data_IF_107755653709
#
_entry.id   IF_107755653709
#
_cell.length_a   1.000
_cell.length_b   1.000
_cell.length_c   1.000
_cell.angle_alpha   90.00
_cell.angle_beta   90.00
_cell.angle_gamma   90.00
#
_symmetry.space_group_name_H-M   'P 1'
#
loop_
_entity.id
_entity.type
_entity.pdbx_description
1 polymer ?
#
# COMPACT_ATOMS: atom_id res chain seq x y z
N UNK A 1 -32.05 -0.15 5.43
CA UNK A 1 -30.53 -0.09 4.66
C UNK A 1 -29.76 0.55 5.32
N UNK A 2 -29.51 0.22 6.38
CA UNK A 2 -28.18 1.53 7.24
C UNK A 2 -26.69 1.20 7.71
N UNK A 3 -26.80 -0.33 7.35
CA UNK A 3 -24.99 -1.11 7.34
C UNK A 3 -24.22 -0.67 5.81
N UNK A 4 -24.45 -0.06 4.84
CA UNK A 4 -23.89 0.23 3.93
C UNK A 4 -22.81 0.86 4.39
N UNK A 5 -22.64 2.33 5.21
CA UNK A 5 -21.66 3.55 5.34
C UNK A 5 -20.50 2.72 5.93
N UNK A 6 -20.82 2.01 7.23
CA UNK A 6 -19.89 1.54 7.85
C UNK A 6 -18.84 0.28 7.63
N UNK A 7 -19.17 -0.49 6.67
CA UNK A 7 -18.30 -1.28 5.54
C UNK A 7 -17.73 -0.60 4.61
N UNK A 8 -18.33 0.41 3.63
CA UNK A 8 -17.23 1.55 2.88
C UNK A 8 -16.10 2.67 3.49
N UNK A 9 -16.50 2.75 5.39
CA UNK A 9 -15.70 3.17 5.73
C UNK A 9 -14.42 2.50 6.21
N UNK A 10 -14.60 1.28 6.27
CA UNK A 10 -13.79 0.23 6.09
C UNK A 10 -13.13 -0.42 5.06
N UNK A 11 -13.63 -0.44 4.43
CA UNK A 11 -12.61 -0.72 3.04
C UNK A 11 -12.10 0.74 2.48
N UNK A 12 -12.29 2.09 2.82
CA UNK A 12 -11.65 2.64 2.63
C UNK A 12 -10.11 3.18 3.51
N UNK A 13 -10.59 3.33 4.67
CA UNK A 13 -9.26 3.40 5.93
C UNK A 13 -8.53 2.03 5.58
N UNK A 14 -9.04 0.61 4.94
CA UNK A 14 -8.00 -0.53 5.21
C UNK A 14 -7.03 -0.34 3.69
N UNK A 15 -7.47 0.04 2.35
CA UNK A 15 -7.63 0.92 1.72
C UNK A 15 -5.81 1.56 1.75
N UNK A 16 -5.88 3.00 2.57
CA UNK A 16 -5.39 4.07 3.20
C UNK A 16 -4.01 3.64 3.56
N UNK A 17 -4.49 2.57 4.78
CA UNK A 17 -3.59 1.79 5.74
C UNK A 17 -2.81 1.48 5.04
N UNK A 18 -2.86 0.68 3.71
CA UNK A 18 -1.98 -0.16 2.77
C UNK A 18 -1.66 0.63 1.74
N UNK A 19 -2.32 1.52 1.30
CA UNK A 19 -1.25 2.97 0.28
C UNK A 19 -0.42 3.46 1.10
N UNK A 20 -0.39 3.68 2.06
CA UNK A 20 0.70 4.66 3.26
C UNK A 20 2.16 3.38 3.83
N UNK A 21 1.56 1.73 3.95
CA UNK A 21 2.44 1.01 4.31
C UNK A 21 3.70 1.05 2.69
N UNK A 22 2.60 1.04 1.60
CA UNK A 22 3.47 1.26 0.17
C UNK A 22 4.37 2.18 -0.04
N UNK A 23 3.72 3.36 0.20
CA UNK A 23 4.48 4.73 0.52
C UNK A 23 6.01 4.62 1.29
N UNK A 24 5.35 3.57 2.19
CA UNK A 24 7.13 3.44 3.15
C UNK A 24 7.85 2.99 3.13
N UNK A 25 7.32 1.77 2.37
CA UNK A 25 8.10 0.80 1.80
C UNK A 25 9.33 1.27 0.44
N UNK A 26 8.15 1.76 -0.07
CA UNK A 26 8.84 2.86 -1.67
C UNK A 26 9.51 3.52 -0.99
N UNK A 27 9.69 4.49 -0.09
CA UNK A 27 10.77 5.28 0.77
C UNK A 27 12.03 4.59 1.15
N UNK A 28 11.98 3.46 2.03
CA UNK A 28 12.95 3.07 2.52
C UNK A 28 14.31 2.37 1.18
N UNK A 29 13.40 1.63 0.10
CA UNK A 29 14.04 0.92 -0.64
C UNK A 29 14.79 2.26 -1.64
N UNK A 30 13.96 3.49 -1.56
CA UNK A 30 14.90 4.63 -2.82
C UNK A 30 15.74 5.20 -1.79
N UNK A 31 16.11 4.88 -0.15
CA UNK A 31 16.75 5.65 0.26
C UNK A 31 18.04 4.62 0.36
N UNK A 32 17.84 3.43 0.11
CA UNK A 32 18.52 2.42 0.26
C UNK A 32 19.18 2.34 -1.36
N UNK A 33 18.40 2.86 -2.15
CA UNK A 33 19.03 2.99 -3.77
C UNK A 33 20.13 3.81 -3.81
N UNK A 34 19.68 5.11 -3.58
CA UNK A 34 20.64 6.25 -3.08
C UNK A 34 21.88 5.77 -2.61
N UNK A 35 22.01 5.28 -1.46
CA UNK A 35 23.49 4.81 -0.74
C UNK A 35 24.09 3.57 -1.35
N UNK A 36 23.40 3.00 -1.99
CA UNK A 36 24.32 2.53 -2.86
C UNK A 36 24.74 2.60 -4.26
N UNK A 37 24.32 3.59 -4.63
CA UNK A 37 24.65 4.16 -5.76
C UNK A 37 25.90 5.25 -5.28
N UNK A 38 25.84 5.36 -3.70
CA UNK A 38 26.91 6.10 -3.66
C UNK A 38 28.10 5.34 -3.51
N UNK A 39 28.52 4.13 -3.82
CA UNK A 39 29.54 3.29 -4.00
C UNK A 39 30.31 2.96 -5.32
N UNK A 40 29.39 3.55 -6.05
CA UNK A 40 29.37 3.83 -7.78
C UNK A 40 30.63 4.41 -8.32
N UNK A 41 31.64 4.26 -9.63
CA UNK A 41 32.47 5.34 -9.98
C UNK A 41 31.63 6.60 -10.01
N UNK A 42 32.23 7.79 -9.96
CA UNK A 42 31.92 8.98 -10.01
C UNK A 42 31.44 9.36 -11.44
N UNK A 43 31.33 8.57 -12.68
CA UNK A 43 31.21 8.37 -13.64
C UNK A 43 29.73 8.44 -14.13
N UNK A 44 29.47 7.37 -13.50
CA UNK A 44 28.12 6.91 -13.50
C UNK A 44 26.99 7.76 -12.38
N UNK A 45 27.29 8.16 -11.26
CA UNK A 45 26.87 8.56 -9.91
C UNK A 45 25.84 9.85 -10.30
N UNK A 46 26.25 11.16 -11.21
CA UNK A 46 25.46 11.67 -11.72
C UNK A 46 24.23 11.59 -12.22
N UNK A 47 24.14 10.64 -13.26
CA UNK A 47 22.81 10.34 -13.97
C UNK A 47 22.25 9.45 -13.46
N UNK A 48 22.80 8.46 -13.04
CA UNK A 48 21.67 7.60 -11.82
C UNK A 48 21.05 8.86 -11.16
N UNK A 49 21.68 9.41 -9.99
CA UNK A 49 21.15 10.38 -8.93
C UNK A 49 19.85 10.94 -9.95
N UNK A 50 20.13 11.49 -10.91
CA UNK A 50 19.11 12.41 -11.49
C UNK A 50 17.81 11.35 -11.78
N UNK A 51 17.89 10.38 -12.58
CA UNK A 51 16.91 9.40 -12.59
C UNK A 51 16.08 8.91 -11.25
N UNK A 52 16.97 8.66 -10.05
CA UNK A 52 16.24 8.50 -8.85
C UNK A 52 15.14 10.02 -8.72
N UNK A 53 15.76 11.02 -8.53
CA UNK A 53 15.20 12.36 -8.28
C UNK A 53 14.00 12.71 -9.24
N UNK A 54 14.16 12.12 -10.71
CA UNK A 54 13.43 12.21 -11.67
C UNK A 54 11.92 10.56 -11.52
N UNK A 55 12.33 10.22 -10.73
CA UNK A 55 11.68 8.94 -10.04
C UNK A 55 10.64 9.70 -8.93
N UNK A 56 11.35 9.97 -8.22
CA UNK A 56 10.45 10.68 -6.82
C UNK A 56 10.27 11.64 -7.15
N UNK A 57 10.12 12.56 -8.16
CA UNK A 57 9.41 13.89 -8.46
C UNK A 57 8.10 13.61 -8.96
N UNK A 58 8.50 12.50 -9.82
CA UNK A 58 7.27 12.04 -11.02
C UNK A 58 6.15 11.28 -9.86
N UNK A 59 6.68 10.42 -9.29
CA UNK A 59 5.74 9.79 -8.25
C UNK A 59 4.87 10.80 -7.15
N UNK A 60 5.75 11.49 -6.42
CA UNK A 60 5.19 12.40 -6.02
C UNK A 60 4.07 13.86 -6.52
N UNK A 61 4.27 14.21 -7.71
CA UNK A 61 3.68 15.10 -8.57
C UNK A 61 2.67 14.25 -9.60
N UNK A 62 2.75 13.58 -10.33
CA UNK A 62 2.28 12.51 -11.01
C UNK A 62 0.84 11.78 -10.19
N UNK A 63 1.84 10.65 -9.70
CA UNK A 63 1.23 9.40 -9.24
C UNK A 63 0.62 9.13 -8.76
N UNK A 64 1.13 10.08 -7.52
CA UNK A 64 0.30 10.08 -5.88
C UNK A 64 -0.79 11.82 -6.60
N UNK A 65 -1.18 11.84 -7.12
CA UNK A 65 -2.40 13.19 -7.54
C UNK A 65 -2.95 12.36 -8.54
N UNK A 66 -3.10 11.30 -9.01
CA UNK A 66 -3.40 10.53 -9.62
C UNK A 66 -4.14 9.60 -8.71
N UNK A 67 -3.79 8.70 -7.55
CA UNK A 67 -3.83 7.97 -6.76
C UNK A 67 -5.04 8.77 -6.11
N UNK A 68 -4.83 10.16 -5.40
CA UNK A 68 -5.70 10.80 -4.65
C UNK A 68 -7.18 11.00 -5.68
N UNK A 69 -7.07 10.81 -6.59
CA UNK A 69 -8.31 11.23 -7.90
C UNK A 69 -8.80 9.89 -7.73
N UNK A 70 -8.37 8.63 -7.42
CA UNK A 70 -8.90 7.47 -7.68
C UNK A 70 -8.14 6.79 -9.29
N UNK A 71 -7.88 7.48 -9.72
CA UNK A 71 -7.64 7.11 -11.10
C UNK A 71 -6.43 6.11 -11.29
N UNK A 72 -6.03 5.00 -12.06
CA UNK A 72 -5.16 4.44 -12.36
C UNK A 72 -3.70 5.05 -12.60
N UNK A 73 -2.35 4.19 -12.06
CA UNK A 73 -1.51 4.74 -11.99
C UNK A 73 -0.63 4.60 -13.19
N UNK A 74 0.14 4.77 -14.20
CA UNK A 74 0.51 4.61 -15.53
C UNK A 74 1.89 3.61 -14.91
N UNK A 75 2.89 3.55 -16.14
CA UNK A 75 4.01 3.15 -15.42
C UNK A 75 5.61 4.11 -15.92
N UNK A 76 4.93 5.23 -16.02
CA UNK A 76 5.90 6.22 -16.85
C UNK A 76 6.95 6.76 -15.88
N UNK A 77 7.09 6.34 -14.62
CA UNK A 77 7.82 6.81 -13.28
C UNK A 77 8.80 5.80 -13.88
N UNK A 78 8.26 4.94 -13.71
CA UNK A 78 9.22 3.13 -13.89
C UNK A 78 10.32 3.47 -14.52
N UNK A 79 9.72 4.36 -16.51
CA UNK A 79 10.90 4.07 -16.95
C UNK A 79 12.54 5.24 -16.28
N UNK A 80 12.33 5.35 -15.33
CA UNK A 80 13.77 5.90 -15.17
C UNK A 80 14.44 4.98 -14.33
N UNK A 81 13.53 3.85 -13.37
CA UNK A 81 14.39 2.86 -13.42
C UNK A 81 14.70 1.89 -14.37
N UNK A 82 14.24 1.86 -15.40
CA UNK A 82 14.17 1.27 -16.99
C UNK A 82 16.07 1.54 -17.11
N UNK A 83 15.96 2.56 -16.93
CA UNK A 83 17.26 3.54 -17.71
C UNK A 83 18.42 3.08 -16.60
N UNK A 84 18.12 3.40 -15.02
CA UNK A 84 19.22 2.62 -14.51
C UNK A 84 19.55 1.52 -14.41
N UNK A 85 18.74 0.71 -14.69
CA UNK A 85 19.00 -0.76 -15.26
C UNK A 85 19.85 -0.67 -16.61
N UNK A 86 19.33 -0.29 -17.20
CA UNK A 86 20.34 -0.12 -18.32
C UNK A 86 22.10 0.38 -18.74
N UNK A 87 21.88 1.27 -18.03
CA UNK A 87 23.10 2.40 -17.67
C UNK A 87 23.78 0.90 -16.75
N UNK A 88 23.81 0.40 -15.62
CA UNK A 88 24.36 -0.79 -15.32
C UNK A 88 24.63 -2.34 -16.13
N UNK A 89 23.49 -2.13 -16.66
CA UNK A 89 23.77 -3.58 -17.87
C UNK A 89 25.21 -2.98 -19.07
N UNK A 90 25.19 -1.99 -19.29
CA UNK A 90 26.08 -1.38 -20.26
C UNK A 90 27.43 -1.18 -19.55
N UNK A 91 27.32 -1.28 -18.48
CA UNK A 91 28.64 -0.99 -17.45
C UNK A 91 29.29 -2.14 -17.23
N UNK A 92 30.68 -2.58 -17.98
CA UNK A 92 31.78 -3.56 -17.16
C UNK A 92 32.75 -3.39 -16.12
N UNK A 93 31.50 -3.87 -15.00
CA UNK A 93 32.33 -3.99 -13.96
C UNK A 93 33.72 -5.25 -13.94
N UNK A 94 34.85 -4.58 -14.02
CA UNK A 94 36.33 -5.38 -13.65
C UNK A 94 36.21 -5.41 -11.91
N UNK A 95 35.79 -4.69 -11.01
CA UNK A 95 36.48 -4.97 -9.91
C UNK A 95 35.36 -5.83 -8.98
N UNK A 96 35.49 -6.88 -8.19
CA UNK A 96 34.43 -7.69 -7.50
C UNK A 96 33.69 -6.50 -6.52
N UNK A 97 34.12 -5.48 -5.86
CA UNK A 97 33.09 -4.59 -5.18
C UNK A 97 32.10 -4.40 -6.09
N UNK A 98 32.59 -3.42 -7.37
CA UNK A 98 31.68 -2.79 -8.34
C UNK A 98 30.66 -3.75 -8.93
N UNK A 99 31.03 -5.59 -8.89
CA UNK A 99 29.93 -6.43 -9.37
C UNK A 99 29.10 -6.82 -7.66
N UNK A 100 29.63 -6.23 -6.94
CA UNK A 100 28.87 -6.79 -5.76
C UNK A 100 27.76 -5.45 -5.74
N UNK A 101 28.09 -4.29 -5.43
CA UNK A 101 27.56 -2.94 -5.63
C UNK A 101 26.55 -2.96 -6.88
N UNK A 102 26.86 -3.24 -8.33
CA UNK A 102 25.79 -4.03 -8.69
C UNK A 102 24.59 -4.31 -9.09
N UNK A 103 24.75 -5.65 -8.45
CA UNK A 103 23.97 -6.79 -8.18
C UNK A 103 22.86 -5.96 -6.98
N UNK A 104 23.31 -5.35 -6.06
CA UNK A 104 22.73 -5.08 -4.82
C UNK A 104 21.72 -3.61 -5.35
N UNK A 105 21.77 -2.85 -6.39
CA UNK A 105 21.37 -1.86 -6.77
C UNK A 105 20.51 -2.39 -7.89
N UNK A 106 20.53 -3.40 -8.50
CA UNK A 106 19.64 -4.20 -9.32
C UNK A 106 18.49 -5.00 -8.68
N UNK A 107 18.51 -5.60 -7.24
CA UNK A 107 17.59 -6.01 -6.36
C UNK A 107 17.03 -4.96 -5.85
N UNK A 108 17.51 -3.70 -4.87
CA UNK A 108 16.90 -2.96 -4.83
C UNK A 108 15.83 -2.47 -6.39
N UNK A 109 15.89 -2.50 -6.65
CA UNK A 109 14.80 -1.89 -8.38
C UNK A 109 14.02 -2.75 -8.35
N UNK A 110 14.42 -4.21 -7.91
CA UNK A 110 13.41 -5.15 -8.60
C UNK A 110 12.46 -5.05 -7.11
N UNK A 111 12.71 -4.93 -5.65
CA UNK A 111 11.85 -4.29 -5.15
C UNK A 111 11.62 -3.65 -5.17
N UNK A 112 11.51 -1.98 -5.53
CA UNK A 112 10.75 -0.94 -6.23
C UNK A 112 10.11 -1.72 -7.21
N UNK A 113 10.09 -2.21 -8.23
CA UNK A 113 8.90 -2.74 -9.52
C UNK A 113 7.78 -3.74 -8.70
N UNK A 114 8.51 -4.40 -7.05
CA UNK A 114 7.50 -5.26 -6.82
C UNK A 114 6.46 -4.55 -5.18
N UNK A 115 7.41 -3.34 -4.73
CA UNK A 115 6.06 -2.16 -4.00
C UNK A 115 5.02 -1.38 -4.64
N UNK A 116 5.78 -1.30 -6.04
CA UNK A 116 4.86 -0.48 -7.04
C UNK A 116 3.52 -1.05 -7.64
N UNK A 117 4.03 -2.48 -7.63
CA UNK A 117 2.89 -3.16 -8.24
C UNK A 117 1.74 -3.58 -6.95
N UNK A 118 2.02 -3.66 -6.00
CA UNK A 118 1.80 -3.81 -4.47
C UNK A 118 0.65 -2.08 -4.51
N UNK A 119 1.29 -1.47 -4.72
CA UNK A 119 0.54 -0.19 -4.17
C UNK A 119 -0.67 0.23 -5.58
N UNK A 120 -0.28 -0.61 -6.45
CA UNK A 120 -1.66 -0.54 -7.82
C UNK A 120 -2.34 -1.41 -7.63
N UNK A 121 -2.42 -2.20 -6.75
CA UNK A 121 -3.41 -3.36 -6.67
C UNK A 121 -4.68 -2.87 -5.96
N UNK A 122 -5.50 -3.06 -5.83
CA UNK A 122 -7.01 -3.07 -5.31
C UNK A 122 -6.90 -3.96 -4.24
N UNK A 123 -6.68 -3.87 -2.95
CA UNK A 123 -6.80 -4.74 -1.97
C UNK A 123 -7.70 -5.03 -0.88
N UNK A 124 -8.75 -5.96 -1.60
CA UNK A 124 -9.96 -6.48 -1.26
C UNK A 124 -9.90 -6.39 0.42
N UNK A 125 -10.99 -5.75 0.55
CA UNK A 125 -11.26 -5.90 2.37
C UNK A 125 -10.89 -7.51 2.64
N UNK A 126 -9.99 -7.33 3.75
CA UNK A 126 -9.58 -8.62 4.90
C UNK A 126 -10.55 -9.30 4.48
N UNK A 127 -10.33 -10.81 4.75
CA UNK A 127 -11.54 -11.75 4.66
C UNK A 127 -12.34 -11.66 6.27
N UNK A 128 -11.23 -11.17 7.50
CA UNK A 128 -12.05 -11.43 8.61
C UNK A 128 -13.18 -10.19 8.69
N UNK A 129 -12.64 -8.84 8.03
CA UNK A 129 -13.86 -8.14 8.07
C UNK A 129 -15.11 -9.00 7.39
N UNK A 130 -15.38 -9.56 6.81
CA UNK A 130 -16.45 -10.57 5.84
C UNK A 130 -17.13 -11.61 7.06
N UNK A 131 -16.06 -11.84 8.07
CA UNK A 131 -16.34 -12.80 8.82
C UNK A 131 -17.30 -12.17 10.40
N UNK A 132 -16.78 -11.34 10.51
CA UNK A 132 -17.22 -10.32 11.88
C UNK A 132 -18.54 -9.95 11.35
N UNK A 133 -18.99 -9.27 10.08
CA UNK A 133 -20.40 -8.65 9.73
C UNK A 133 -20.98 -10.06 9.36
N UNK A 134 -21.06 -11.65 8.76
CA UNK A 134 -21.87 -12.56 8.61
C UNK A 134 -21.81 -12.94 10.43
N UNK A 135 -21.33 -13.11 10.97
CA UNK A 135 -21.67 -13.22 12.68
C UNK A 135 -22.66 -12.11 13.48
N UNK A 136 -22.21 -11.08 12.99
CA UNK A 136 -22.90 -9.75 13.69
C UNK A 136 -24.42 -9.88 13.20
N UNK A 137 -24.44 -10.34 12.01
CA UNK A 137 -25.56 -9.95 11.16
C UNK A 137 -26.66 -11.25 11.54
N UNK A 138 -26.08 -13.11 11.63
CA UNK A 138 -26.63 -13.67 12.04
C UNK A 138 -27.03 -13.60 13.54
N UNK A 139 -25.97 -12.97 14.31
CA UNK A 139 -26.27 -12.78 15.81
C UNK A 139 -27.93 -12.27 15.84
N UNK A 140 -27.81 -11.08 15.21
CA UNK A 140 -28.91 -10.16 14.88
C UNK A 140 -30.35 -10.70 14.62
N UNK A 141 -30.26 -11.20 13.55
CA UNK A 141 -31.10 -12.73 13.01
C UNK A 141 -32.15 -13.23 13.88
N UNK A 142 -30.75 -13.77 14.65
CA UNK A 142 -31.44 -14.58 16.36
C UNK A 142 -32.15 -14.13 17.10
N UNK A 143 -31.84 -13.02 17.89
CA UNK A 143 -31.91 -11.90 18.18
C UNK A 143 -33.66 -11.43 17.82
N UNK A 144 -33.83 -11.21 16.50
CA UNK A 144 -35.24 -10.72 15.96
C UNK A 144 -35.97 -11.53 16.00
N UNK A 145 -35.57 -12.97 15.68
CA UNK A 145 -36.41 -14.14 15.79
C UNK A 145 -36.71 -14.48 17.10
N UNK A 146 -36.18 -14.80 17.79
CA UNK A 146 -36.32 -15.05 19.37
C UNK A 146 -37.52 -14.11 20.05
N UNK A 147 -36.59 -12.86 20.25
CA UNK A 147 -37.41 -11.30 20.87
C UNK A 147 -38.63 -10.99 20.51
N UNK A 148 -39.28 -11.59 18.94
CA UNK A 148 -40.78 -11.11 18.65
C UNK A 148 -40.91 -9.40 18.65
N UNK A 149 -40.87 -8.96 17.83
CA UNK A 149 -41.33 -7.53 17.51
C UNK A 149 -41.65 -6.50 18.55
N UNK A 150 -40.94 -6.50 19.56
CA UNK A 150 -41.51 -5.57 20.70
C UNK A 150 -40.02 -4.49 20.44
N UNK A 151 -40.26 -3.36 19.82
CA UNK A 151 -39.23 -2.60 19.71
C UNK A 151 -38.23 -2.05 20.30
N UNK A 152 -38.73 -1.71 21.57
CA UNK A 152 -37.34 -1.39 22.66
C UNK A 152 -36.44 -2.78 22.57
N UNK A 153 -36.49 -3.85 22.62
CA UNK A 153 -35.50 -4.62 22.98
C UNK A 153 -34.75 -4.97 21.84
N UNK A 154 -35.51 -4.41 20.47
CA UNK A 154 -34.06 -4.58 18.90
C UNK A 154 -33.84 -2.91 19.11
N UNK A 155 -33.91 -1.82 20.10
CA UNK A 155 -33.35 -1.08 19.66
C UNK A 155 -32.09 -1.00 20.54
N UNK A 156 -32.23 -1.48 21.69
CA UNK A 156 -31.12 -2.21 22.40
C UNK A 156 -30.19 -3.13 22.06
N UNK A 157 -31.21 -4.38 21.52
CA UNK A 157 -29.44 -5.06 20.75
C UNK A 157 -28.40 -4.06 19.50
N UNK A 158 -29.33 -3.28 18.83
CA UNK A 158 -29.05 -2.60 17.93
C UNK A 158 -27.46 -1.61 18.64
N UNK A 159 -27.98 -1.28 19.83
CA UNK A 159 -27.10 -0.39 20.13
C UNK A 159 -25.66 -1.52 20.43
N UNK A 160 -26.21 -2.39 21.18
CA UNK A 160 -25.11 -3.35 21.57
C UNK A 160 -24.07 -3.41 20.39
N UNK A 161 -25.03 -4.05 19.60
CA UNK A 161 -23.53 -3.93 18.28
C UNK A 161 -23.38 -2.94 17.49
N UNK A 162 -23.77 -1.76 17.82
CA UNK A 162 -23.11 -0.66 17.31
C UNK A 162 -21.93 -0.32 18.44
N UNK A 163 -22.13 -0.70 19.66
CA UNK A 163 -20.54 -0.52 21.13
C UNK A 163 -19.63 -1.61 20.09
N UNK A 164 -19.87 -3.18 20.35
CA UNK A 164 -18.72 -3.91 19.86
C UNK A 164 -18.68 -4.26 18.39
N UNK A 165 -19.24 -3.49 17.66
CA UNK A 165 -18.65 -2.94 16.32
C UNK A 165 -17.62 -1.65 16.26
N UNK A 166 -17.66 -0.55 16.98
CA UNK A 166 -16.89 0.05 17.30
C UNK A 166 -16.04 0.09 17.69
N UNK A 167 -15.58 -0.69 19.00
CA UNK A 167 -14.43 -1.12 19.91
C UNK A 167 -13.40 -2.05 19.55
N UNK A 168 -14.44 -2.79 18.07
CA UNK A 168 -13.49 -3.73 17.02
C UNK A 168 -12.45 -2.55 16.06
N UNK A 169 -13.14 -1.66 16.02
CA UNK A 169 -12.55 -0.95 14.57
C UNK A 169 -11.64 -0.12 16.08
N UNK A 170 -11.57 0.20 16.81
CA UNK A 170 -10.49 1.02 17.94
C UNK A 170 -9.34 -0.09 18.03
N UNK A 171 -9.70 -1.29 18.34
CA UNK A 171 -8.33 -2.07 18.69
C UNK A 171 -7.54 -3.21 17.41
N UNK A 172 -8.15 -2.38 16.20
CA UNK A 172 -7.39 -2.43 14.96
C UNK A 172 -6.84 -1.19 14.54
N UNK A 173 -7.21 -0.02 15.16
CA UNK A 173 -6.30 1.13 14.74
C UNK A 173 -5.31 1.14 15.40
N UNK A 174 -5.03 0.51 16.67
CA UNK A 174 -3.83 0.28 18.04
C UNK A 174 -3.24 -0.67 17.55
#
# INVERSE_FOLDING_TARGET
MRYQPVLYYIYLLGNFNKAQEGVAAESIVLMRLADSVGWLPHEMRPAIYLDIKNYTKDVMQREWQLMKDGKKIGHEALSFLQDINKRLQAYKASEQMQLFTKQEIIEEIKELYTVNRIKMSYFPLNIQYWIVVCIMTAINLIFVCMLGTKLYLHKISVGLVCITSSSMLFYYLY
#
